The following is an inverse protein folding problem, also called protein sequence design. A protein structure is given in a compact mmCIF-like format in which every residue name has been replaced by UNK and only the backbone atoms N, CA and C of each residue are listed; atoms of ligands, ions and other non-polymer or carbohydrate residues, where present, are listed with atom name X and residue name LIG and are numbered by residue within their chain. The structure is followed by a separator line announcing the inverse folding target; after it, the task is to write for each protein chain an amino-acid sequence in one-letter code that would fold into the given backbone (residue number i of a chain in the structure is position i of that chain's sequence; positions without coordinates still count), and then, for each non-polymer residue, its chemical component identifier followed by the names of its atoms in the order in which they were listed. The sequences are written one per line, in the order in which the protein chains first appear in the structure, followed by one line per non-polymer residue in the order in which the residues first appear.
data_IF_542126483623
#
_entry.id   IF_542126483623
#
_cell.length_a   1.000
_cell.length_b   1.000
_cell.length_c   1.000
_cell.angle_alpha   90.00
_cell.angle_beta   90.00
_cell.angle_gamma   90.00
#
_symmetry.space_group_name_H-M   'P 1'
#
loop_
_entity.id
_entity.type
_entity.pdbx_description
1 polymer ?
#
# COMPACT_ATOMS: atom_id res chain seq x y z
N UNK A 1 21.60 -22.45 -24.54
CA UNK A 1 21.33 -21.15 -23.48
C UNK A 1 20.44 -21.29 -22.52
N UNK A 2 20.29 -20.58 -21.73
CA UNK A 2 19.04 -21.17 -20.38
C UNK A 2 18.04 -19.92 -21.11
N UNK A 3 16.66 -19.99 -20.62
CA UNK A 3 15.64 -19.12 -20.69
C UNK A 3 16.10 -17.93 -19.25
N UNK A 4 15.83 -16.75 -19.56
CA UNK A 4 15.69 -15.78 -18.61
C UNK A 4 14.45 -15.11 -18.59
N UNK A 5 14.21 -15.85 -17.08
CA UNK A 5 12.64 -15.21 -17.16
C UNK A 5 12.64 -14.02 -15.94
N UNK A 6 11.86 -13.03 -15.89
CA UNK A 6 11.97 -11.59 -15.38
C UNK A 6 10.88 -11.58 -14.68
N UNK A 7 10.60 -11.39 -13.42
CA UNK A 7 10.03 -10.41 -12.24
C UNK A 7 10.00 -9.62 -11.82
N UNK A 8 8.75 -8.38 -12.08
CA UNK A 8 8.92 -7.06 -11.32
C UNK A 8 8.04 -7.00 -10.47
N UNK A 9 7.68 -6.38 -9.38
CA UNK A 9 6.91 -5.97 -8.21
C UNK A 9 7.27 -4.81 -7.96
N UNK A 10 5.84 -3.87 -7.38
CA UNK A 10 5.88 -2.63 -7.29
C UNK A 10 5.49 -2.40 -5.93
N UNK A 11 6.54 -1.68 -5.29
CA UNK A 11 6.48 -1.47 -3.89
C UNK A 11 5.36 -0.73 -3.57
N UNK A 12 5.12 -1.07 -2.20
CA UNK A 12 3.60 -0.42 -1.79
C UNK A 12 2.81 0.46 -3.20
N UNK A 13 2.47 -0.42 -4.00
CA UNK A 13 1.79 0.13 -5.33
C UNK A 13 0.74 1.04 -5.05
N UNK A 14 -0.45 1.06 -4.25
CA UNK A 14 -1.60 2.02 -3.99
C UNK A 14 -0.93 2.90 -3.22
N UNK A 15 -0.25 3.09 -2.46
CA UNK A 15 0.45 3.92 -1.50
C UNK A 15 1.15 4.86 -2.19
N UNK A 16 2.04 4.31 -3.22
CA UNK A 16 2.78 5.02 -4.57
C UNK A 16 2.23 6.08 -5.27
N UNK A 17 0.70 4.91 -5.69
CA UNK A 17 -0.08 6.11 -6.63
C UNK A 17 -1.04 7.18 -5.68
N UNK A 18 -1.28 6.97 -4.59
CA UNK A 18 -1.80 8.14 -4.02
C UNK A 18 -0.77 9.28 -3.49
N UNK A 19 0.48 8.84 -3.24
CA UNK A 19 1.40 10.34 -3.22
C UNK A 19 1.88 10.58 -4.26
N UNK A 20 1.64 10.25 -5.59
CA UNK A 20 1.94 10.15 -6.38
C UNK A 20 1.00 11.42 -7.36
N UNK A 21 -0.18 11.17 -6.95
CA UNK A 21 -1.27 11.65 -7.12
C UNK A 21 -1.83 12.96 -5.77
N UNK A 22 -1.29 12.76 -4.56
CA UNK A 22 -1.30 13.83 -3.95
C UNK A 22 -0.14 13.96 -3.36
N UNK A 23 0.74 14.63 -3.64
CA UNK A 23 2.29 15.35 -3.22
C UNK A 23 2.33 15.82 -1.67
N UNK A 24 1.07 15.69 -1.01
CA UNK A 24 1.34 16.56 0.24
C UNK A 24 1.20 14.67 1.07
N UNK A 25 0.93 13.68 0.81
CA UNK A 25 1.24 12.73 1.44
C UNK A 25 2.46 12.19 1.38
N UNK A 26 3.27 12.45 0.55
CA UNK A 26 4.92 11.87 0.75
C UNK A 26 5.61 12.02 1.95
N UNK A 27 6.21 11.11 2.56
CA UNK A 27 7.02 11.15 3.71
C UNK A 27 6.00 10.83 4.85
N UNK A 28 5.29 10.35 4.77
CA UNK A 28 3.86 10.15 6.00
C UNK A 28 3.68 9.02 6.03
N UNK A 29 3.28 8.43 6.97
CA UNK A 29 2.98 6.95 7.30
C UNK A 29 1.50 7.01 7.04
N UNK A 30 1.03 6.95 5.45
CA UNK A 30 -0.35 6.19 4.98
C UNK A 30 -0.63 4.95 4.71
N UNK A 31 -1.98 4.45 4.77
CA UNK A 31 -3.02 3.32 4.41
C UNK A 31 -3.70 3.95 3.66
N UNK A 32 -3.69 2.61 2.60
CA UNK A 32 -4.80 2.93 1.62
C UNK A 32 -5.67 1.76 1.81
N UNK A 33 -7.05 2.11 2.13
CA UNK A 33 -8.10 0.87 2.92
C UNK A 33 -9.44 0.90 1.95
N UNK A 34 -10.01 -0.29 1.62
CA UNK A 34 -11.18 -0.02 1.02
C UNK A 34 -12.38 0.85 1.79
N UNK A 35 -13.34 1.09 1.01
CA UNK A 35 -14.58 1.29 1.60
C UNK A 35 -15.10 0.27 2.83
N UNK A 36 -14.69 1.24 3.73
CA UNK A 36 -15.84 0.67 5.18
C UNK A 36 -16.99 0.14 4.95
N UNK A 37 -18.33 0.55 3.78
CA UNK A 37 -19.52 0.03 3.57
C UNK A 37 -19.44 -1.00 2.78
N UNK A 38 -18.81 -0.78 1.59
CA UNK A 38 -18.11 -1.84 0.40
C UNK A 38 -17.22 -2.87 1.33
N UNK A 39 -16.68 -2.96 1.99
CA UNK A 39 -15.61 -3.79 1.88
C UNK A 39 -15.29 -4.41 3.33
N UNK A 40 -15.87 -3.68 4.75
CA UNK A 40 -15.36 -3.93 6.41
C UNK A 40 -14.12 -3.24 6.73
N UNK A 41 -13.52 -2.04 5.53
CA UNK A 41 -12.64 -1.12 6.27
C UNK A 41 -10.92 -1.97 6.01
N UNK A 42 -11.11 -2.86 5.09
CA UNK A 42 -9.39 -3.81 5.36
C UNK A 42 -8.68 -2.84 5.08
N UNK A 43 -7.18 -2.46 5.37
CA UNK A 43 -5.74 -2.03 4.55
C UNK A 43 -5.44 -3.31 3.35
N UNK A 44 -5.56 -2.21 2.53
CA UNK A 44 -5.04 -2.70 1.06
C UNK A 44 -3.61 -2.40 0.80
N UNK A 45 -2.91 -1.82 1.02
CA UNK A 45 -1.93 -1.37 1.26
C UNK A 45 -1.17 -0.46 2.50
N UNK A 46 -0.27 0.02 2.82
CA UNK A 46 0.53 0.16 3.69
C UNK A 46 1.90 0.92 3.07
N UNK A 47 2.32 1.99 3.50
CA UNK A 47 3.31 2.59 2.88
C UNK A 47 5.02 2.66 3.64
N UNK A 48 5.59 1.95 3.48
CA UNK A 48 7.08 2.09 4.30
C UNK A 48 6.97 2.37 5.08
N UNK A 49 6.72 3.63 6.07
CA UNK A 49 6.40 4.28 7.69
C UNK A 49 5.18 3.56 7.92
N UNK A 50 4.40 3.75 7.64
CA UNK A 50 3.35 2.58 8.12
C UNK A 50 3.11 1.49 8.62
N UNK A 51 4.30 0.80 7.43
CA UNK A 51 4.40 -0.68 7.70
C UNK A 51 5.83 -0.74 9.35
N UNK A 52 6.25 0.10 9.22
CA UNK A 52 7.33 0.54 10.40
C UNK A 52 6.52 0.44 11.72
N UNK A 53 5.30 1.10 11.77
CA UNK A 53 4.14 1.15 12.74
C UNK A 53 3.85 -0.20 12.78
N UNK A 54 3.96 -1.05 12.19
CA UNK A 54 2.95 -2.17 12.18
C UNK A 54 1.56 -2.51 11.73
N UNK A 55 1.59 -1.78 10.98
CA UNK A 55 0.08 -1.45 9.50
C UNK A 55 0.41 -2.41 8.34
N UNK A 56 -0.34 -3.78 8.47
CA UNK A 56 0.05 -4.53 7.57
C UNK A 56 -1.29 -4.32 6.39
N UNK A 57 -1.56 -4.94 5.28
CA UNK A 57 -2.60 -5.64 4.60
C UNK A 57 -3.25 -6.66 4.70
N UNK A 58 -3.66 -6.70 6.09
CA UNK A 58 -5.17 -7.74 6.59
C UNK A 58 -5.35 -6.69 8.15
N UNK A 59 -4.74 -5.87 8.20
CA UNK A 59 -5.34 -4.80 9.33
C UNK A 59 -7.06 -4.56 9.62
N UNK A 60 -7.77 -4.55 10.14
CA UNK A 60 -9.30 -4.00 9.96
C UNK A 60 -8.88 -2.43 10.71
N UNK A 61 -9.51 -1.44 9.33
CA UNK A 61 -9.76 -0.13 10.31
C UNK A 61 -11.12 -0.10 10.64
N UNK A 62 -11.52 -0.14 11.96
CA UNK A 62 -13.01 -0.05 12.36
C UNK A 62 -13.24 1.16 13.17
#
# INVERSE_FOLDING_TARGET
MAEIILHSDLNCFYASVEMNENPSLRGKAIAVCGSTEDRHGIVLTASYPAKRMGVMHRLRVV
#
